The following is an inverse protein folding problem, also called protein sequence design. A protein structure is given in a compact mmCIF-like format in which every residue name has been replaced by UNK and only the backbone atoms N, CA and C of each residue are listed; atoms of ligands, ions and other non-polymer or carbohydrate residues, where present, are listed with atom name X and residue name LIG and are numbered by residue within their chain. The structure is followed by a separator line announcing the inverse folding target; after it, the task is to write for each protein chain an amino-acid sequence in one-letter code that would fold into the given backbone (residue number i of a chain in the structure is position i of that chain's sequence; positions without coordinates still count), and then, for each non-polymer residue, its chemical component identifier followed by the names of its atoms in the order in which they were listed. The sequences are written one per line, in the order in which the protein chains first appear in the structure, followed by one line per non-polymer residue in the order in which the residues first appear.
data_IF_832665054898
#
_entry.id   IF_832665054898
#
_cell.length_a   1.000
_cell.length_b   1.000
_cell.length_c   1.000
_cell.angle_alpha   90.00
_cell.angle_beta   90.00
_cell.angle_gamma   90.00
#
_symmetry.space_group_name_H-M   'P 1'
#
loop_
_entity.id
_entity.type
_entity.pdbx_description
1 polymer ?
#
# COMPACT_ATOMS: atom_id res chain seq x y z
N UNK A 1 -2.83 -29.18 1.27
CA UNK A 1 -3.48 -28.48 2.67
C UNK A 1 -2.17 -27.89 3.43
N UNK A 2 -0.98 -27.48 2.90
CA UNK A 2 0.05 -26.93 3.99
C UNK A 2 0.87 -25.67 3.88
N UNK A 3 -0.18 -25.08 2.56
CA UNK A 3 0.46 -23.79 2.33
C UNK A 3 -0.15 -22.42 2.46
N UNK A 4 -0.97 -22.20 3.90
CA UNK A 4 -1.71 -21.66 4.35
C UNK A 4 -1.08 -20.97 5.56
N UNK A 5 -0.31 -21.53 6.24
CA UNK A 5 0.62 -20.77 7.76
C UNK A 5 1.54 -19.65 7.31
N UNK A 6 1.84 -18.87 6.49
CA UNK A 6 2.87 -18.26 5.87
C UNK A 6 2.85 -16.72 6.23
N UNK A 7 1.63 -16.11 5.53
CA UNK A 7 1.20 -14.99 5.29
C UNK A 7 1.26 -14.09 6.69
N UNK A 8 1.04 -14.92 7.44
CA UNK A 8 0.46 -14.17 8.72
C UNK A 8 1.11 -13.38 9.37
N UNK A 9 2.53 -12.95 10.13
CA UNK A 9 3.21 -12.45 10.32
C UNK A 9 3.66 -11.24 9.64
N UNK A 10 3.00 -11.15 8.52
CA UNK A 10 3.10 -9.91 7.67
C UNK A 10 1.88 -8.67 7.75
N UNK A 11 0.83 -8.62 9.01
CA UNK A 11 0.28 -7.80 8.60
C UNK A 11 0.56 -6.78 9.19
N UNK A 12 1.71 -6.76 10.14
CA UNK A 12 2.49 -5.83 10.76
C UNK A 12 3.54 -5.75 10.27
N UNK A 13 4.07 -5.06 8.87
CA UNK A 13 5.06 -4.77 8.46
C UNK A 13 5.32 -3.55 8.57
N UNK A 14 7.01 -3.06 8.06
CA UNK A 14 7.44 -1.38 8.72
C UNK A 14 7.76 -0.65 7.90
N UNK A 15 7.81 0.36 8.71
CA UNK A 15 7.68 1.79 7.98
C UNK A 15 8.85 2.24 7.31
N UNK A 16 10.14 1.63 7.22
CA UNK A 16 10.66 2.50 6.61
C UNK A 16 11.20 2.85 5.20
N UNK A 17 9.74 2.88 4.69
CA UNK A 17 9.86 3.11 3.45
C UNK A 17 8.94 4.72 3.13
N UNK A 18 8.31 5.38 3.89
CA UNK A 18 7.43 6.96 3.62
C UNK A 18 8.75 7.40 2.91
N UNK A 19 9.98 7.99 3.89
CA UNK A 19 10.74 8.70 3.27
C UNK A 19 11.12 8.12 1.54
N UNK A 20 11.75 7.14 1.27
CA UNK A 20 12.08 6.69 0.05
C UNK A 20 10.89 6.19 -1.21
N UNK A 21 9.89 6.16 -0.20
CA UNK A 21 8.29 5.98 -1.29
C UNK A 21 7.85 7.32 -2.28
N UNK A 22 8.57 9.05 -0.60
CA UNK A 22 8.60 10.03 -1.90
C UNK A 22 9.42 10.20 -2.50
N UNK A 23 10.53 10.23 -2.11
CA UNK A 23 11.76 9.80 -3.33
C UNK A 23 11.59 8.79 -4.46
N UNK A 24 10.54 7.93 -4.04
CA UNK A 24 10.66 6.67 -5.08
C UNK A 24 9.03 7.22 -6.26
N UNK A 25 8.22 8.07 -5.16
CA UNK A 25 7.17 8.51 -5.85
C UNK A 25 7.53 9.54 -6.88
N UNK A 26 8.43 10.41 -6.27
CA UNK A 26 8.98 11.43 -7.71
C UNK A 26 10.07 11.08 -8.30
N UNK A 27 10.53 9.61 -8.64
CA UNK A 27 11.32 9.02 -9.18
C UNK A 27 10.36 8.42 -10.12
N UNK A 28 8.85 8.03 -9.46
CA UNK A 28 7.79 7.17 -10.35
C UNK A 28 6.98 8.43 -11.44
N UNK A 29 7.24 9.37 -10.94
CA UNK A 29 6.33 10.58 -11.45
C UNK A 29 7.27 11.27 -12.59
N UNK A 30 8.98 10.66 -12.59
CA UNK A 30 9.97 11.10 -13.62
C UNK A 30 9.86 9.54 -14.59
N UNK A 31 9.60 8.62 -14.23
CA UNK A 31 9.24 7.69 -14.84
C UNK A 31 8.11 7.72 -15.48
N UNK A 32 6.96 8.56 -15.11
CA UNK A 32 6.50 8.52 -16.14
C UNK A 32 6.51 9.86 -16.85
N UNK A 33 7.38 8.95 -18.05
CA UNK A 33 7.51 10.02 -18.92
C UNK A 33 6.61 10.95 -19.57
N UNK A 34 5.90 12.16 -18.90
CA UNK A 34 5.84 13.47 -19.69
C UNK A 34 6.93 13.45 -20.40
N UNK A 35 6.58 13.55 -22.16
CA UNK A 35 7.67 13.45 -23.24
C UNK A 35 6.81 14.96 -22.99
N UNK A 36 8.00 16.19 -21.80
CA UNK A 36 8.40 17.31 -22.43
C UNK A 36 9.49 17.30 -23.48
N UNK A 37 8.99 17.26 -24.60
CA UNK A 37 9.91 17.91 -25.15
C UNK A 37 10.74 19.36 -25.12
N UNK A 38 11.49 19.29 -23.96
CA UNK A 38 12.18 20.96 -23.52
C UNK A 38 13.68 20.77 -24.05
N UNK A 39 14.04 21.46 -24.69
CA UNK A 39 14.97 21.58 -24.95
C UNK A 39 16.55 21.11 -24.79
N UNK A 40 17.23 20.97 -25.47
CA UNK A 40 18.69 20.29 -25.96
C UNK A 40 19.33 21.12 -24.83
N UNK A 41 19.85 20.61 -23.94
CA UNK A 41 21.21 20.99 -22.50
C UNK A 41 22.08 19.74 -23.37
N UNK A 42 23.14 20.27 -23.76
CA UNK A 42 24.43 19.66 -24.30
C UNK A 42 24.74 18.90 -23.01
N UNK A 43 24.11 17.65 -22.14
CA UNK A 43 25.32 16.86 -21.62
C UNK A 43 25.39 15.56 -22.37
N UNK A 44 26.38 14.93 -21.92
CA UNK A 44 26.51 13.74 -22.61
C UNK A 44 25.75 12.86 -21.87
N UNK A 45 24.86 11.86 -23.05
CA UNK A 45 23.62 11.57 -22.81
C UNK A 45 24.26 9.60 -22.47
N UNK A 46 24.38 9.51 -21.47
CA UNK A 46 24.63 8.02 -20.42
C UNK A 46 23.85 7.84 -21.43
N UNK A 47 24.57 6.88 -22.55
CA UNK A 47 23.61 5.33 -23.06
C UNK A 47 23.12 4.69 -22.16
N UNK A 48 21.62 4.59 -22.42
CA UNK A 48 20.74 3.53 -21.45
C UNK A 48 20.47 2.44 -22.27
N UNK A 49 21.49 1.26 -21.02
CA UNK A 49 21.87 0.14 -21.55
C UNK A 49 20.44 -0.66 -21.88
N UNK A 50 20.76 -0.97 -23.19
CA UNK A 50 19.59 -1.87 -23.62
C UNK A 50 19.27 -3.52 -22.79
N UNK A 51 19.95 -3.50 -21.55
CA UNK A 51 19.02 -4.59 -20.13
C UNK A 51 20.15 -3.80 -19.33
N UNK A 52 18.87 -3.68 -18.26
CA UNK A 52 19.71 -2.87 -16.47
C UNK A 52 19.17 -4.13 -15.74
N UNK A 53 19.94 -4.88 -15.27
CA UNK A 53 19.48 -5.64 -13.86
C UNK A 53 19.67 -4.52 -12.27
N UNK A 54 19.18 -4.54 -11.77
CA UNK A 54 19.15 -3.85 -10.67
C UNK A 54 18.43 -4.94 -9.82
N UNK A 55 18.63 -4.78 -7.76
CA UNK A 55 18.08 -5.63 -6.99
C UNK A 55 18.31 -5.07 -5.55
N UNK A 56 17.81 -5.45 -4.34
CA UNK A 56 18.13 -4.96 -2.89
C UNK A 56 17.55 -6.39 -2.14
N UNK A 57 18.45 -6.69 -1.32
CA UNK A 57 18.92 -7.43 -0.33
C UNK A 57 18.75 -6.82 0.83
N UNK A 58 17.52 -6.89 1.79
CA UNK A 58 17.66 -6.64 2.89
C UNK A 58 17.04 -8.46 3.58
N UNK A 59 18.12 -7.87 5.17
CA UNK A 59 17.83 -8.91 6.38
C UNK A 59 16.82 -7.55 7.63
N UNK A 60 16.01 -8.65 7.89
CA UNK A 60 15.19 -7.89 9.08
C UNK A 60 15.47 -8.67 9.81
N UNK A 61 15.40 -8.03 11.17
CA UNK A 61 14.99 -8.59 12.54
C UNK A 61 14.12 -8.04 13.35
N UNK A 62 12.71 -9.23 13.68
CA UNK A 62 11.87 -8.56 14.55
C UNK A 62 11.43 -9.50 15.73
N UNK A 63 11.32 -8.16 16.79
CA UNK A 63 11.41 -8.77 18.32
C UNK A 63 9.58 -8.07 18.27
N UNK A 64 9.35 -9.55 19.16
CA UNK A 64 7.73 -9.13 19.94
C UNK A 64 7.56 -8.99 21.21
N UNK A 65 7.27 -8.10 21.86
CA UNK A 65 6.79 -7.65 23.05
C UNK A 65 5.44 -8.25 23.22
N UNK A 66 4.61 -9.34 23.72
CA UNK A 66 3.15 -9.94 23.49
C UNK A 66 2.65 -9.51 25.39
N UNK A 67 1.44 -9.50 25.43
CA UNK A 67 0.67 -9.47 26.67
C UNK A 67 0.90 -10.61 27.11
N UNK A 68 1.11 -11.11 28.73
CA UNK A 68 0.54 -12.39 29.18
C UNK A 68 1.82 -13.28 28.33
N UNK A 69 2.62 -13.14 27.33
CA UNK A 69 3.82 -14.24 27.59
C UNK A 69 4.42 -14.59 27.98
N UNK A 70 5.33 -15.45 28.13
CA UNK A 70 6.68 -16.32 29.02
C UNK A 70 7.37 -16.34 27.92
N UNK A 71 7.46 -15.80 26.51
CA UNK A 71 8.47 -15.94 25.56
C UNK A 71 8.11 -15.09 24.37
N UNK A 72 8.99 -14.04 23.96
CA UNK A 72 8.80 -13.33 22.83
C UNK A 72 8.53 -13.91 21.63
N UNK A 73 8.26 -13.55 20.57
CA UNK A 73 8.38 -14.46 19.27
C UNK A 73 9.28 -13.28 18.55
N UNK A 74 10.39 -13.92 18.53
CA UNK A 74 11.41 -13.65 17.20
C UNK A 74 11.42 -13.56 16.04
N UNK A 75 11.19 -12.97 15.36
CA UNK A 75 11.49 -13.08 13.39
C UNK A 75 12.75 -12.43 12.72
N UNK A 76 13.29 -13.59 12.18
CA UNK A 76 14.24 -13.41 11.77
C UNK A 76 14.28 -13.46 10.04
N UNK A 77 14.58 -12.73 8.75
CA UNK A 77 13.76 -13.16 7.74
C UNK A 77 14.94 -12.04 6.55
N UNK A 78 15.70 -12.34 5.38
CA UNK A 78 15.81 -12.06 4.66
C UNK A 78 14.70 -11.92 3.22
N UNK A 79 14.79 -10.44 2.61
CA UNK A 79 14.29 -10.52 1.47
C UNK A 79 14.96 -9.69 0.02
N UNK A 80 14.83 -10.54 -0.88
CA UNK A 80 15.83 -9.91 -2.15
C UNK A 80 14.50 -9.49 -3.00
N UNK A 81 14.82 -8.52 -3.80
CA UNK A 81 14.05 -7.77 -4.59
C UNK A 81 14.88 -7.90 -6.13
N UNK A 82 14.47 -8.15 -6.98
CA UNK A 82 15.58 -8.53 -8.52
C UNK A 82 14.59 -8.00 -9.52
N UNK A 83 15.04 -6.86 -9.97
CA UNK A 83 14.38 -6.49 -11.26
C UNK A 83 15.35 -6.44 -12.58
N UNK A 84 14.49 -6.68 -13.46
CA UNK A 84 15.47 -7.00 -14.77
C UNK A 84 14.22 -5.87 -15.59
N UNK A 85 15.12 -4.63 -16.52
CA UNK A 85 14.47 -3.70 -17.54
C UNK A 85 15.19 -3.89 -19.12
N UNK A 86 14.50 -4.54 -19.45
CA UNK A 86 14.93 -4.48 -21.51
C UNK A 86 14.18 -3.51 -21.49
N UNK A 87 14.85 -3.04 -22.57
CA UNK A 87 14.62 -1.47 -23.67
C UNK A 87 15.20 -2.16 -24.81
N UNK A 88 14.42 -1.76 -25.69
CA UNK A 88 13.94 -2.01 -26.88
C UNK A 88 14.34 -0.88 -27.79
N UNK A 89 15.58 -0.91 -29.54
CA UNK A 89 15.37 0.08 -30.01
C UNK A 89 14.10 1.10 -30.54
N UNK A 90 13.38 0.67 -30.77
CA UNK A 90 11.55 0.64 -31.13
C UNK A 90 11.36 1.26 -30.05
N UNK A 91 11.61 2.08 -28.73
CA UNK A 91 10.97 2.16 -27.55
C UNK A 91 9.77 1.28 -26.64
N UNK A 92 10.01 -0.26 -27.00
CA UNK A 92 9.30 -1.21 -26.43
C UNK A 92 10.08 -1.52 -25.04
N UNK A 93 9.40 -1.59 -23.88
CA UNK A 93 10.58 -2.00 -22.97
C UNK A 93 9.71 -2.82 -22.20
N UNK A 94 10.65 -4.22 -21.41
CA UNK A 94 9.93 -5.21 -20.67
C UNK A 94 10.71 -5.01 -19.01
N UNK A 95 10.03 -5.44 -18.20
CA UNK A 95 10.04 -4.94 -16.82
C UNK A 95 9.39 -6.27 -16.43
N UNK A 96 10.50 -6.89 -15.13
CA UNK A 96 10.06 -7.59 -14.24
C UNK A 96 10.70 -7.29 -13.07
N UNK A 97 10.29 -7.84 -11.73
CA UNK A 97 9.98 -7.29 -10.70
C UNK A 97 9.38 -8.89 -9.49
N UNK A 98 10.92 -9.47 -9.32
CA UNK A 98 10.30 -10.51 -8.80
C UNK A 98 11.27 -10.68 -6.92
N UNK A 99 10.36 -10.80 -6.22
CA UNK A 99 10.87 -11.23 -4.59
C UNK A 99 10.96 -12.53 -3.86
N UNK A 100 11.93 -12.70 -3.70
CA UNK A 100 12.11 -13.88 -2.54
C UNK A 100 12.74 -13.80 -1.39
N UNK A 101 11.89 -14.34 -0.40
CA UNK A 101 12.32 -13.77 0.93
C UNK A 101 12.64 -15.44 1.53
N UNK A 102 13.31 -15.90 2.25
CA UNK A 102 13.25 -16.82 3.52
C UNK A 102 13.55 -16.14 4.91
N UNK A 103 12.59 -17.11 5.08
CA UNK A 103 12.02 -17.06 6.92
C UNK A 103 12.97 -18.24 7.84
N UNK A 104 14.11 -17.75 8.79
CA UNK A 104 14.86 -18.69 9.30
C UNK A 104 13.93 -19.43 10.30
N UNK A 105 12.85 -18.93 10.90
CA UNK A 105 12.53 -19.47 11.63
C UNK A 105 11.23 -21.04 11.36
N UNK A 106 11.00 -20.52 9.99
CA UNK A 106 10.15 -21.70 9.47
C UNK A 106 10.87 -22.80 8.22
N UNK A 107 11.92 -22.73 8.58
CA UNK A 107 12.95 -23.03 7.07
C UNK A 107 11.91 -22.45 5.59
N UNK A 108 11.51 -21.99 5.79
CA UNK A 108 10.72 -21.20 4.43
C UNK A 108 11.39 -20.06 3.59
N UNK A 109 11.26 -20.75 2.12
CA UNK A 109 11.23 -19.62 0.82
C UNK A 109 9.96 -19.39 0.44
N UNK A 110 10.04 -18.14 0.00
CA UNK A 110 8.50 -17.43 -0.48
C UNK A 110 9.22 -16.79 -2.03
N UNK A 111 8.77 -17.34 -3.16
CA UNK A 111 8.84 -16.04 -4.15
C UNK A 111 7.78 -16.31 -4.77
N UNK A 112 7.74 -14.75 -5.23
CA UNK A 112 6.31 -13.69 -5.46
C UNK A 112 7.17 -13.07 -6.65
N UNK A 113 6.05 -13.20 -7.81
CA UNK A 113 6.01 -12.50 -8.80
C UNK A 113 5.65 -10.82 -8.26
N UNK A 114 6.43 -9.77 -8.89
CA UNK A 114 5.50 -8.39 -7.94
C UNK A 114 4.94 -7.70 -8.91
N UNK A 115 6.12 -7.80 -10.53
CA UNK A 115 5.42 -7.08 -11.54
C UNK A 115 5.71 -7.72 -12.91
N UNK A 116 5.77 -7.60 -13.61
CA UNK A 116 5.85 -8.62 -15.02
C UNK A 116 4.84 -8.04 -15.84
N UNK A 117 5.97 -6.83 -16.50
CA UNK A 117 5.17 -6.44 -17.71
C UNK A 117 5.80 -5.66 -19.10
N UNK A 118 4.92 -5.70 -20.25
CA UNK A 118 5.53 -5.13 -21.52
C UNK A 118 5.05 -3.74 -21.77
N UNK A 119 5.76 -3.00 -22.11
CA UNK A 119 5.25 -1.21 -22.47
C UNK A 119 5.72 -1.18 -23.69
N UNK A 120 4.89 -0.87 -24.62
CA UNK A 120 4.79 -0.17 -26.27
C UNK A 120 3.67 0.89 -26.53
N UNK A 121 3.99 1.20 -27.62
CA UNK A 121 2.84 2.57 -28.49
C UNK A 121 2.48 2.33 -29.32
N UNK A 122 1.50 2.99 -29.52
CA UNK A 122 1.04 2.77 -31.34
C UNK A 122 0.88 4.37 -31.57
N UNK A 123 1.45 4.26 -32.56
CA UNK A 123 1.88 5.99 -33.31
C UNK A 123 1.60 6.70 -32.42
N UNK A 124 2.58 6.50 -31.20
CA UNK A 124 2.93 7.84 -30.17
C UNK A 124 1.81 8.94 -29.82
N UNK A 125 0.93 8.12 -29.36
CA UNK A 125 -0.94 8.28 -29.19
C UNK A 125 -1.33 7.73 -28.13
N UNK A 126 -1.25 6.34 -27.94
CA UNK A 126 -1.55 5.73 -27.42
C UNK A 126 -0.43 4.63 -26.73
N UNK A 127 -0.13 4.68 -25.73
CA UNK A 127 0.55 4.08 -24.68
C UNK A 127 -0.11 2.68 -24.19
N UNK A 128 0.42 1.35 -24.24
CA UNK A 128 -0.28 0.37 -23.43
C UNK A 128 0.73 0.14 -22.64
N UNK A 129 0.65 -0.94 -21.30
CA UNK A 129 1.34 -1.70 -20.29
C UNK A 129 0.29 -2.92 -20.17
N UNK A 130 0.72 -4.29 -21.02
CA UNK A 130 0.56 -5.55 -20.46
C UNK A 130 1.36 -6.50 -19.76
N UNK A 131 0.08 -6.86 -18.88
CA UNK A 131 1.16 -7.87 -17.88
C UNK A 131 0.56 -7.34 -16.48
N UNK A 132 1.49 -8.11 -15.53
CA UNK A 132 1.31 -8.26 -13.84
C UNK A 132 1.66 -6.60 -13.81
N UNK A 133 1.02 -5.41 -13.00
CA UNK A 133 1.73 -4.55 -12.88
C UNK A 133 1.01 -3.70 -11.93
N UNK A 134 1.63 -2.52 -11.20
CA UNK A 134 1.10 -1.73 -10.48
C UNK A 134 0.59 -0.42 -10.68
N UNK A 135 -0.82 -0.10 -10.23
CA UNK A 135 -1.56 0.89 -11.07
C UNK A 135 -1.66 2.37 -9.90
N UNK A 136 -1.00 3.79 -9.84
CA UNK A 136 -1.22 4.90 -9.57
C UNK A 136 -2.50 4.57 -9.68
N UNK A 137 -3.61 4.71 -9.07
CA UNK A 137 -5.17 5.12 -9.16
C UNK A 137 -4.91 5.76 -7.06
N UNK A 138 -5.29 6.57 -7.39
CA UNK A 138 -5.76 7.22 -6.00
C UNK A 138 -4.42 8.33 -5.62
N UNK A 139 -4.66 9.21 -5.14
CA UNK A 139 -3.33 10.59 -4.54
C UNK A 139 -3.49 10.51 -2.92
N UNK A 140 -4.08 9.88 -2.02
CA UNK A 140 -3.66 10.19 -1.16
C UNK A 140 -2.79 9.28 -0.31
N UNK A 141 -2.29 9.59 0.94
CA UNK A 141 -0.86 8.69 1.35
C UNK A 141 -1.06 7.13 1.73
N UNK A 142 -1.97 7.07 3.15
CA UNK A 142 -2.28 5.61 2.92
C UNK A 142 -3.89 5.24 2.74
N UNK A 143 -5.06 5.79 2.81
CA UNK A 143 -6.27 5.73 2.30
C UNK A 143 -6.75 6.20 0.64
N UNK A 144 -6.88 5.34 -0.36
CA UNK A 144 -7.04 5.36 -1.40
C UNK A 144 -7.95 4.48 -1.82
N UNK A 145 -9.70 5.59 -1.52
CA UNK A 145 -10.77 4.65 -1.98
C UNK A 145 -10.96 4.39 -3.39
N UNK A 146 -10.27 5.49 -4.23
CA UNK A 146 -10.48 5.40 -5.93
C UNK A 146 -9.20 4.04 -6.55
N UNK A 147 -8.58 3.72 -5.69
CA UNK A 147 -7.62 2.82 -5.91
C UNK A 147 -8.55 1.54 -5.93
N UNK A 148 -9.14 1.01 -7.22
CA UNK A 148 -9.90 -0.49 -7.07
C UNK A 148 -9.21 -1.11 -7.89
N UNK A 149 -8.14 -1.11 -8.34
CA UNK A 149 -7.60 -2.03 -9.22
C UNK A 149 -6.39 -2.58 -8.28
N UNK A 150 -5.93 -2.06 -7.79
CA UNK A 150 -4.47 -2.61 -7.29
C UNK A 150 -5.20 -3.78 -6.20
N UNK A 151 -4.07 -4.85 -6.22
CA UNK A 151 -4.52 -6.14 -5.30
C UNK A 151 -4.07 -5.92 -4.16
N UNK A 152 -3.01 -5.26 -3.63
CA UNK A 152 -2.44 -4.83 -2.31
C UNK A 152 -2.59 -3.32 -2.26
N UNK A 153 -3.31 -3.03 -0.60
CA UNK A 153 -3.28 -1.36 -0.43
C UNK A 153 -2.27 -1.26 0.11
N UNK A 154 -2.48 0.24 -0.12
CA UNK A 154 -0.75 0.77 1.39
C UNK A 154 -1.32 0.26 2.51
N UNK A 155 0.02 0.53 3.29
CA UNK A 155 -0.14 0.23 4.85
C UNK A 155 0.23 1.16 5.55
N UNK A 156 -0.12 1.13 6.67
CA UNK A 156 0.55 2.55 7.32
C UNK A 156 2.08 1.99 8.36
N UNK A 157 2.29 1.03 8.26
CA UNK A 157 3.31 0.45 8.11
C UNK A 157 4.30 0.23 7.10
N UNK A 158 4.96 0.85 6.16
CA UNK A 158 5.84 0.88 5.00
C UNK A 158 6.12 -0.66 5.10
N UNK A 159 5.87 -1.52 4.15
CA UNK A 159 6.15 -2.75 3.33
C UNK A 159 7.93 -3.03 3.33
N UNK A 160 8.55 -3.96 3.54
CA UNK A 160 9.65 -4.40 3.08
C UNK A 160 9.51 -5.20 1.87
N UNK A 161 9.78 -4.88 0.68
CA UNK A 161 9.98 -5.13 -0.43
C UNK A 161 9.30 -4.56 -1.86
N UNK A 162 8.52 -4.24 -2.99
CA UNK A 162 7.79 -4.32 -3.69
C UNK A 162 6.33 -4.80 -3.21
N UNK A 163 5.39 -3.65 -3.72
CA UNK A 163 3.60 -4.02 -3.69
C UNK A 163 3.42 -5.09 -4.97
N UNK A 164 2.58 -5.68 -4.95
CA UNK A 164 1.85 -6.77 -5.53
C UNK A 164 0.95 -6.09 -6.90
N UNK A 165 1.53 -6.41 -7.87
CA UNK A 165 0.39 -5.37 -9.25
C UNK A 165 -0.52 -6.17 -9.46
N UNK A 166 -1.63 -5.53 -10.49
CA UNK A 166 -3.03 -6.66 -10.93
C UNK A 166 -2.02 -6.93 -11.97
N UNK A 167 -3.00 -7.95 -12.60
CA UNK A 167 -3.11 -8.42 -14.06
C UNK A 167 -3.82 -7.80 -14.75
N UNK A 168 -3.00 -7.38 -16.28
CA UNK A 168 -4.49 -6.50 -17.14
C UNK A 168 -3.50 -5.82 -18.08
N UNK A 169 -4.20 -5.30 -18.67
CA UNK A 169 -3.77 -4.35 -19.88
C UNK A 169 -4.36 -3.11 -19.72
N UNK A 170 -3.14 -1.86 -19.65
CA UNK A 170 -3.60 -0.66 -19.00
C UNK A 170 -3.66 -0.19 -20.33
N UNK A 171 -4.54 0.85 -21.15
CA UNK A 171 -3.87 1.90 -21.79
C UNK A 171 -3.80 3.28 -21.51
N UNK A 172 -3.37 4.45 -21.59
CA UNK A 172 -3.18 5.59 -21.65
C UNK A 172 -2.82 6.32 -23.06
N UNK A 173 -4.05 7.31 -22.83
CA UNK A 173 -4.34 8.67 -23.68
C UNK A 173 -4.01 9.88 -23.55
N UNK A 174 -2.99 9.99 -23.94
CA UNK A 174 -2.64 11.77 -23.31
C UNK A 174 -3.38 13.07 -24.33
N UNK A 175 -3.81 13.62 -23.69
CA UNK A 175 -3.89 14.85 -24.76
C UNK A 175 -3.32 15.93 -24.09
N UNK A 176 -2.10 16.41 -24.48
CA UNK A 176 -1.37 17.27 -23.57
C UNK A 176 -0.86 17.01 -22.05
N UNK A 177 -1.11 18.30 -21.81
CA UNK A 177 -1.15 18.38 -20.62
C UNK A 177 -2.27 19.15 -19.39
N UNK A 178 -3.19 18.70 -20.29
CA UNK A 178 -4.56 19.59 -19.99
C UNK A 178 -5.46 17.89 -19.52
N UNK A 179 -5.31 17.14 -20.30
CA UNK A 179 -6.29 16.04 -19.76
C UNK A 179 -5.81 14.70 -20.47
N UNK A 180 -6.15 13.80 -19.50
CA UNK A 180 -5.66 12.43 -20.01
C UNK A 180 -6.70 11.25 -19.88
N UNK A 181 -6.91 10.05 -20.20
CA UNK A 181 -7.46 8.89 -20.62
C UNK A 181 -7.01 7.50 -20.24
N UNK A 182 -6.85 6.88 -18.65
CA UNK A 182 -6.63 5.68 -18.77
C UNK A 182 -8.03 4.55 -18.91
N UNK A 183 -7.28 3.87 -19.06
CA UNK A 183 -8.50 2.32 -19.18
C UNK A 183 -7.31 0.93 -18.27
N UNK A 184 -8.20 0.18 -17.90
CA UNK A 184 -7.51 -1.24 -17.41
C UNK A 184 -8.37 -1.86 -18.15
N UNK A 185 -7.83 -2.97 -18.35
CA UNK A 185 -8.58 -4.48 -18.77
C UNK A 185 -8.34 -5.14 -17.33
N UNK A 186 -8.21 -5.43 -16.54
CA UNK A 186 -8.39 -6.85 -15.26
C UNK A 186 -9.11 -7.55 -15.69
N UNK A 187 -7.52 -8.99 -16.04
CA UNK A 187 -7.70 -10.23 -16.28
C UNK A 187 -7.05 -11.01 -15.07
N UNK A 188 -7.26 -10.32 -14.14
CA UNK A 188 -7.22 -11.16 -12.69
C UNK A 188 -8.04 -11.96 -12.00
N UNK A 189 -7.75 -13.58 -12.15
CA UNK A 189 -8.64 -14.80 -12.12
C UNK A 189 -9.94 -14.60 -12.75
N UNK A 190 -9.53 -14.20 -13.97
CA UNK A 190 -10.41 -14.87 -15.43
C UNK A 190 -9.91 -15.87 -15.82
N UNK A 191 -11.10 -16.70 -15.70
CA UNK A 191 -11.11 -18.16 -16.50
C UNK A 191 -12.11 -17.60 -17.70
N UNK A 192 -12.61 -17.11 -18.19
CA UNK A 192 -13.39 -16.74 -19.29
C UNK A 192 -13.57 -15.39 -19.32
N UNK A 193 -13.99 -14.74 -20.93
CA UNK A 193 -14.15 -13.39 -21.19
C UNK A 193 -14.97 -12.50 -20.14
N UNK A 194 -16.42 -13.27 -19.70
CA UNK A 194 -17.36 -12.66 -18.85
C UNK A 194 -16.50 -12.53 -17.40
N UNK A 195 -15.32 -13.17 -17.06
CA UNK A 195 -14.86 -12.45 -15.66
C UNK A 195 -13.79 -11.33 -15.48
N UNK A 196 -13.92 -10.64 -16.76
CA UNK A 196 -12.77 -9.75 -17.32
C UNK A 196 -13.87 -8.16 -16.54
N UNK A 197 -12.71 -7.76 -15.83
CA UNK A 197 -13.32 -6.49 -15.07
C UNK A 197 -12.51 -5.37 -16.12
N UNK A 198 -13.18 -4.14 -15.82
CA UNK A 198 -12.89 -2.80 -16.65
C UNK A 198 -12.66 -1.58 -15.78
N UNK A 199 -12.08 -0.72 -15.88
CA UNK A 199 -11.91 0.50 -15.51
C UNK A 199 -11.40 1.62 -15.87
N UNK A 200 -11.77 2.36 -16.09
CA UNK A 200 -11.66 3.79 -16.78
C UNK A 200 -11.43 5.27 -15.73
N UNK A 201 -10.61 5.69 -16.40
CA UNK A 201 -10.47 7.11 -15.61
C UNK A 201 -9.87 8.33 -16.30
N UNK A 202 -10.48 9.18 -15.98
CA UNK A 202 -9.94 10.44 -16.95
C UNK A 202 -10.01 11.52 -15.71
N UNK A 203 -8.47 12.30 -16.50
CA UNK A 203 -8.09 13.23 -15.27
C UNK A 203 -7.89 14.27 -16.10
N UNK A 204 -8.10 15.91 -15.63
CA UNK A 204 -8.05 16.99 -15.97
C UNK A 204 -7.30 17.55 -15.11
N UNK A 205 -6.43 18.14 -15.41
CA UNK A 205 -5.85 19.81 -15.00
C UNK A 205 -6.20 20.90 -15.42
N UNK A 206 -6.73 21.27 -14.25
CA UNK A 206 -7.12 22.89 -14.47
C UNK A 206 -6.79 23.68 -13.25
N UNK A 207 -5.53 24.95 -13.67
CA UNK A 207 -4.49 25.39 -12.88
C UNK A 207 -3.30 24.92 -12.77
N UNK A 208 -3.72 25.07 -11.14
CA UNK A 208 -2.89 23.91 -10.07
C UNK A 208 -3.67 22.73 -9.34
N UNK A 209 -4.64 22.08 -9.97
CA UNK A 209 -5.63 21.35 -9.04
C UNK A 209 -5.92 20.20 -10.87
N UNK A 210 -5.42 18.88 -10.12
CA UNK A 210 -5.86 17.80 -10.71
C UNK A 210 -6.56 17.68 -10.40
N UNK A 211 -7.55 16.85 -11.03
CA UNK A 211 -8.83 16.10 -10.95
C UNK A 211 -9.66 14.40 -11.81
N UNK A 212 -9.70 13.72 -10.91
CA UNK A 212 -9.62 12.77 -12.06
C UNK A 212 -11.22 12.03 -11.57
N UNK A 213 -11.78 11.25 -12.61
CA UNK A 213 -12.94 10.75 -12.42
C UNK A 213 -12.42 9.43 -13.14
N UNK A 214 -13.52 8.44 -11.92
CA UNK A 214 -12.48 7.27 -12.40
C UNK A 214 -14.30 5.88 -12.23
N UNK A 215 -13.87 4.84 -12.82
CA UNK A 215 -15.15 4.10 -12.66
C UNK A 215 -14.48 2.26 -12.89
N UNK A 216 -14.91 1.54 -12.21
CA UNK A 216 -14.71 0.15 -12.17
C UNK A 216 -15.84 -0.83 -12.17
N UNK A 217 -15.85 -1.76 -12.96
CA UNK A 217 -16.80 -2.90 -13.35
C UNK A 217 -16.09 -4.13 -12.81
N UNK A 218 -16.35 -5.30 -12.50
CA UNK A 218 -16.32 -6.48 -12.51
C UNK A 218 -17.50 -7.57 -12.46
N UNK A 219 -17.47 -8.74 -12.92
CA UNK A 219 -18.91 -9.57 -13.08
C UNK A 219 -18.39 -10.30 -11.25
N UNK A 220 -19.63 -10.08 -10.74
CA UNK A 220 -19.99 -11.04 -9.39
C UNK A 220 -19.17 -9.76 -8.56
N UNK A 221 -19.09 -8.16 -9.04
CA UNK A 221 -18.64 -7.14 -8.33
C UNK A 221 -19.68 -6.28 -8.32
N UNK A 222 -19.93 -5.45 -7.17
CA UNK A 222 -20.63 -4.37 -7.78
C UNK A 222 -19.60 -2.96 -8.11
N UNK A 223 -20.91 -2.32 -9.29
CA UNK A 223 -19.79 -1.04 -10.12
C UNK A 223 -19.24 -0.16 -8.77
N UNK A 224 -18.61 0.67 -8.96
CA UNK A 224 -17.96 1.83 -7.94
C UNK A 224 -17.19 2.77 -8.98
N UNK A 225 -17.77 4.11 -8.63
CA UNK A 225 -17.67 5.71 -9.03
C UNK A 225 -16.16 5.61 -8.05
N UNK A 226 -15.58 6.70 -8.82
CA UNK A 226 -14.43 7.52 -7.43
C UNK A 226 -14.14 8.95 -8.33
N UNK A 227 -14.08 9.87 -7.37
CA UNK A 227 -13.11 10.97 -7.87
C UNK A 227 -12.10 11.39 -7.49
N UNK A 228 -10.95 11.76 -7.78
CA UNK A 228 -10.16 12.40 -6.70
C UNK A 228 -9.90 14.06 -7.34
N UNK A 229 -8.94 14.72 -6.61
CA UNK A 229 -8.02 15.66 -7.11
C UNK A 229 -6.85 15.92 -5.91
N UNK A 230 -6.35 16.53 -6.18
CA UNK A 230 -4.79 16.77 -5.51
C UNK A 230 -4.72 18.58 -6.30
N UNK A 231 -4.33 19.48 -5.20
CA UNK A 231 -4.07 20.42 -5.37
C UNK A 231 -2.76 20.98 -4.18
N UNK A 232 -2.05 22.12 -4.70
CA UNK A 232 -1.65 23.13 -3.69
C UNK A 232 -2.19 24.10 -3.15
N UNK A 233 -2.26 24.36 -2.27
CA UNK A 233 -2.68 25.89 -1.47
C UNK A 233 -2.26 26.94 -0.54
N UNK A 234 -1.53 27.32 -1.32
CA UNK A 234 -0.29 28.12 -0.40
C UNK A 234 1.30 27.30 -0.35
N UNK A 235 1.29 26.80 0.62
CA UNK A 235 1.86 25.96 0.96
C UNK A 235 1.67 24.48 1.80
N UNK A 236 0.45 24.25 1.85
CA UNK A 236 0.20 23.21 1.98
C UNK A 236 -0.39 22.33 0.75
N UNK A 237 0.13 20.58 0.96
CA UNK A 237 -0.55 19.89 -0.45
C UNK A 237 -1.73 19.44 0.28
N UNK A 238 -2.71 19.49 -0.65
CA UNK A 238 -4.08 18.65 -0.25
C UNK A 238 -4.52 17.67 -1.33
N UNK A 239 -5.04 16.62 -1.19
CA UNK A 239 -5.21 15.73 -1.70
C UNK A 239 -6.65 15.06 -0.82
N UNK A 240 -7.70 14.86 -1.89
CA UNK A 240 -9.05 13.90 -1.89
C UNK A 240 -9.05 12.92 -2.62
N UNK A 241 -9.93 12.19 -2.07
CA UNK A 241 -10.90 10.79 -3.16
C UNK A 241 -12.29 10.63 -2.01
N UNK A 242 -12.88 10.14 -2.78
CA UNK A 242 -14.44 9.50 -2.56
C UNK A 242 -14.71 8.46 -3.52
N UNK A 243 -14.87 7.68 -3.14
CA UNK A 243 -15.56 6.03 -3.91
C UNK A 243 -16.99 6.04 -3.32
N UNK A 244 -17.69 5.85 -4.52
CA UNK A 244 -19.27 5.44 -4.23
C UNK A 244 -19.46 3.70 -4.66
N UNK A 245 -19.95 2.61 -4.07
CA UNK A 245 -20.40 1.66 -4.71
C UNK A 245 -21.44 1.52 -4.96
N UNK A 246 -22.74 0.70 -5.94
CA UNK A 246 -23.97 0.39 -5.49
C UNK A 246 -24.19 -0.60 -4.91
N UNK A 247 -24.59 -0.46 -3.56
CA UNK A 247 -23.98 -1.54 -2.20
C UNK A 247 -22.85 -2.18 -2.20
N UNK A 248 -22.28 -2.48 -1.34
CA UNK A 248 -20.99 -2.73 -0.47
C UNK A 248 -20.53 -4.24 -1.32
N UNK A 249 -19.11 -3.96 -2.19
CA UNK A 249 -18.24 -5.46 -2.28
C UNK A 249 -17.51 -6.22 -0.92
N UNK A 250 -17.54 -5.42 0.23
CA UNK A 250 -16.70 -5.85 1.23
C UNK A 250 -17.60 -6.57 2.11
N UNK A 251 -17.14 -7.36 2.52
CA UNK A 251 -17.72 -8.96 3.49
C UNK A 251 -17.66 -8.25 5.07
N UNK A 252 -18.39 -8.38 6.05
CA UNK A 252 -18.48 -8.17 7.12
C UNK A 252 -18.91 -9.49 7.81
N UNK A 253 -18.49 -9.42 9.26
CA UNK A 253 -18.63 -10.83 10.12
C UNK A 253 -19.51 -9.97 11.18
N UNK A 254 -20.54 -10.56 11.83
CA UNK A 254 -21.52 -10.65 13.00
C UNK A 254 -21.65 -11.93 13.68
N UNK A 255 -22.24 -11.64 15.19
CA UNK A 255 -22.28 -12.96 15.75
C UNK A 255 -23.67 -13.29 15.44
N UNK A 256 -23.85 -14.17 15.00
CA UNK A 256 -25.50 -14.51 14.95
C UNK A 256 -25.60 -15.90 15.26
N UNK A 257 -26.39 -15.47 17.07
CA UNK A 257 -26.55 -16.52 18.00
C UNK A 257 -25.86 -17.59 18.31
N UNK A 258 -24.32 -16.83 18.26
CA UNK A 258 -23.55 -17.93 18.68
C UNK A 258 -22.46 -18.61 17.36
N UNK A 259 -23.18 -18.06 16.35
CA UNK A 259 -22.62 -18.57 14.86
C UNK A 259 -21.86 -16.81 14.50
N UNK A 260 -20.51 -17.78 13.73
CA UNK A 260 -20.18 -16.93 12.79
C UNK A 260 -21.03 -16.52 11.55
N UNK A 261 -21.58 -15.49 11.40
CA UNK A 261 -22.66 -14.90 9.99
C UNK A 261 -21.62 -13.90 9.07
N UNK A 262 -21.47 -14.48 7.61
CA UNK A 262 -20.65 -13.34 6.83
C UNK A 262 -21.30 -12.70 5.93
N UNK A 263 -22.11 -11.34 6.04
CA UNK A 263 -22.89 -11.20 5.29
C UNK A 263 -22.42 -9.42 4.08
N UNK A 264 -23.21 -8.88 3.18
CA UNK A 264 -22.68 -7.72 2.88
C UNK A 264 -23.72 -6.20 3.21
N UNK A 265 -23.68 -5.61 3.23
CA UNK A 265 -24.53 -4.67 3.62
C UNK A 265 -25.02 -3.75 2.03
N UNK A 266 -26.62 -4.01 1.99
CA UNK A 266 -27.40 -3.80 1.34
C UNK A 266 -27.79 -2.19 1.38
N UNK A 267 -26.73 -1.50 1.67
CA UNK A 267 -26.81 0.12 1.76
C UNK A 267 -27.20 0.65 0.04
N UNK A 268 -28.01 1.09 -0.36
CA UNK A 268 -27.86 1.78 -2.17
C UNK A 268 -26.71 1.99 -2.36
N UNK A 269 -25.78 2.82 -1.46
CA UNK A 269 -24.68 3.63 -2.09
C UNK A 269 -23.86 3.06 -0.72
N UNK A 270 -22.43 2.42 -1.46
CA UNK A 270 -21.57 2.31 0.21
C UNK A 270 -20.51 3.29 -0.50
N UNK A 271 -20.46 4.29 0.45
CA UNK A 271 -19.26 5.74 0.30
C UNK A 271 -17.93 5.35 1.30
N UNK A 272 -17.03 5.84 0.48
CA UNK A 272 -15.49 5.73 1.35
C UNK A 272 -14.89 7.08 0.79
N UNK A 273 -14.62 8.12 1.78
CA UNK A 273 -13.39 9.14 1.61
C UNK A 273 -12.61 9.19 2.51
N UNK A 274 -11.41 10.05 1.87
CA UNK A 274 -10.35 10.19 2.51
C UNK A 274 -9.76 11.65 1.57
N UNK A 275 -9.36 12.49 2.84
CA UNK A 275 -8.37 13.30 2.98
C UNK A 275 -7.41 13.30 3.42
N UNK A 276 -6.15 14.41 2.59
CA UNK A 276 -4.74 14.54 2.76
C UNK A 276 -4.50 15.56 2.66
N UNK A 277 -3.46 16.21 3.79
CA UNK A 277 -2.91 17.40 3.68
C UNK A 277 -1.57 17.12 4.43
N UNK A 278 -0.51 17.53 3.84
CA UNK A 278 0.58 17.33 3.82
C UNK A 278 1.05 19.06 4.10
N UNK A 279 2.49 19.34 4.67
CA UNK A 279 3.77 20.50 4.46
C UNK A 279 4.50 20.27 5.11
N UNK A 280 5.84 21.08 4.12
CA UNK A 280 7.04 20.86 4.22
C UNK A 280 7.34 22.48 5.24
N UNK A 281 8.02 22.17 6.12
CA UNK A 281 8.80 23.44 6.87
C UNK A 281 10.12 23.01 6.80
N UNK A 282 10.55 24.25 7.10
CA UNK A 282 11.86 24.92 7.33
C UNK A 282 12.44 24.43 8.48
N UNK A 283 13.53 23.79 8.70
CA UNK A 283 13.98 23.28 10.10
C UNK A 283 15.44 23.66 10.46
N UNK A 284 16.43 24.91 10.78
CA UNK A 284 17.31 25.34 10.91
C UNK A 284 17.88 25.70 9.08
N UNK A 285 18.65 25.46 8.59
CA UNK A 285 18.89 25.93 6.98
C UNK A 285 18.44 25.46 5.63
N UNK A 286 17.69 24.36 6.32
CA UNK A 286 17.32 23.33 5.48
C UNK A 286 15.60 23.71 4.89
N UNK A 287 15.25 23.91 3.73
CA UNK A 287 14.23 23.59 3.52
C UNK A 287 13.36 22.10 3.44
N UNK A 288 12.06 22.22 3.56
CA UNK A 288 10.96 21.03 3.92
C UNK A 288 11.91 19.70 4.56
N UNK A 289 12.84 19.78 5.64
CA UNK A 289 13.25 18.94 6.45
C UNK A 289 12.70 18.62 7.37
N UNK A 290 11.57 19.18 7.77
CA UNK A 290 10.13 18.41 8.74
C UNK A 290 9.36 18.49 7.49
N UNK A 291 8.66 17.69 7.46
CA UNK A 291 7.32 16.51 6.72
C UNK A 291 6.30 16.84 7.69
N UNK A 292 5.32 17.53 7.66
CA UNK A 292 3.84 16.84 8.56
C UNK A 292 3.03 16.29 7.53
N UNK A 293 2.44 15.35 7.75
CA UNK A 293 1.03 14.91 7.11
C UNK A 293 -0.01 14.80 7.99
N UNK A 294 -1.34 14.56 7.52
CA UNK A 294 -2.27 13.53 8.36
C UNK A 294 -3.49 13.80 6.96
N UNK A 295 -3.90 12.68 7.60
CA UNK A 295 -5.24 12.10 6.43
C UNK A 295 -6.16 11.35 7.58
N UNK A 296 -7.55 11.34 7.16
CA UNK A 296 -8.69 11.41 7.70
C UNK A 296 -9.59 10.12 6.18
N UNK A 297 -9.76 9.17 6.87
CA UNK A 297 -10.82 8.47 6.07
C UNK A 297 -11.71 7.98 6.69
N UNK A 298 -13.20 8.02 5.95
CA UNK A 298 -14.60 7.59 6.01
C UNK A 298 -14.96 6.52 5.95
N UNK A 299 -15.67 5.58 6.31
CA UNK A 299 -16.47 4.31 5.52
C UNK A 299 -17.61 4.08 5.90
N UNK A 300 -18.48 4.32 5.16
CA UNK A 300 -19.57 4.41 5.53
C UNK A 300 -20.18 3.25 6.21
N UNK A 301 -19.99 2.17 5.53
CA UNK A 301 -20.62 0.74 5.95
C UNK A 301 -19.37 -0.22 7.39
N UNK A 302 -18.30 0.93 7.48
CA UNK A 302 -17.29 0.24 8.60
C UNK A 302 -17.78 0.23 10.19
N UNK A 303 -17.30 -1.07 10.69
CA UNK A 303 -18.10 -1.18 12.17
C UNK A 303 -17.55 0.37 12.86
N UNK A 304 -18.67 0.51 13.74
CA UNK A 304 -18.86 1.58 14.64
C UNK A 304 -17.96 1.02 16.14
N UNK A 305 -18.18 -0.02 16.08
CA UNK A 305 -17.56 -1.22 17.85
C UNK A 305 -16.55 -1.97 17.04
N UNK A 306 -15.98 -2.16 17.73
CA UNK A 306 -14.67 -3.57 16.99
C UNK A 306 -15.76 -5.03 17.33
N UNK A 307 -15.53 -5.51 15.99
CA UNK A 307 -16.29 -6.73 16.07
C UNK A 307 -14.92 -7.18 16.69
N UNK A 308 -13.84 -7.06 17.28
CA UNK A 308 -12.81 -7.64 17.96
C UNK A 308 -13.13 -8.15 19.31
N UNK A 309 -15.00 -7.02 19.73
CA UNK A 309 -15.10 -7.35 21.37
C UNK A 309 -15.28 -8.51 21.38
N UNK A 310 -16.06 -8.87 20.92
CA UNK A 310 -17.65 -10.09 20.88
C UNK A 310 -16.45 -11.28 20.63
N UNK A 311 -16.37 -11.91 22.31
CA UNK A 311 -15.89 -13.13 21.94
C UNK A 311 -16.70 -14.69 21.58
N UNK A 312 -17.87 -13.69 21.29
CA UNK A 312 -18.71 -15.03 20.50
C UNK A 312 -18.21 -14.74 19.43
N UNK A 313 -18.25 -14.31 18.80
CA UNK A 313 -17.39 -13.69 16.83
C UNK A 313 -16.47 -14.41 16.96
N UNK A 314 -15.20 -14.45 17.77
CA UNK A 314 -13.94 -14.70 18.43
C UNK A 314 -13.93 -15.81 18.29
N UNK A 315 -14.80 -16.92 19.05
CA UNK A 315 -14.69 -17.96 19.66
C UNK A 315 -15.70 -18.81 18.89
N UNK A 316 -14.99 -18.64 17.85
CA UNK A 316 -15.10 -19.88 16.77
C UNK A 316 -15.21 -21.20 17.47
N UNK A 317 -16.88 -21.68 17.65
CA UNK A 317 -16.73 -22.92 18.20
C UNK A 317 -16.62 -23.89 17.32
N UNK A 318 -16.30 -23.78 15.90
CA UNK A 318 -15.74 -24.66 15.08
C UNK A 318 -15.08 -25.64 15.49
N UNK A 319 -14.36 -26.30 14.63
CA UNK A 319 -13.34 -27.46 14.47
C UNK A 319 -12.15 -27.01 14.23
N UNK A 320 -12.36 -25.30 13.43
CA UNK A 320 -11.08 -24.79 12.61
C UNK A 320 -10.48 -23.69 13.68
N UNK A 321 -11.27 -23.96 14.73
CA UNK A 321 -10.80 -22.42 15.29
C UNK A 321 -10.65 -23.29 16.65
N UNK A 322 -10.81 -24.26 17.20
CA UNK A 322 -10.39 -25.12 18.55
C UNK A 322 -8.99 -25.35 18.14
N UNK A 323 -7.89 -24.36 19.07
CA UNK A 323 -6.73 -24.86 19.04
C UNK A 323 -6.02 -23.66 18.21
N UNK A 324 -6.38 -22.74 17.13
CA UNK A 324 -5.69 -21.56 17.48
C UNK A 324 -5.29 -20.55 18.04
N UNK A 325 -4.11 -20.12 18.71
CA UNK A 325 -3.60 -18.77 19.20
C UNK A 325 -4.20 -17.91 19.11
N UNK A 326 -3.88 -16.74 19.95
CA UNK A 326 -5.19 -15.84 19.98
C UNK A 326 -4.33 -14.94 18.96
N UNK A 327 -3.34 -14.93 18.54
CA UNK A 327 -3.07 -13.92 17.40
C UNK A 327 -3.56 -14.45 15.95
N UNK A 328 -3.86 -15.65 15.76
CA UNK A 328 -4.06 -16.29 14.58
C UNK A 328 -5.49 -16.02 13.87
N UNK A 329 -6.55 -15.72 14.74
CA UNK A 329 -7.60 -15.02 14.95
C UNK A 329 -7.89 -14.07 13.75
N UNK A 330 -6.88 -13.04 13.54
CA UNK A 330 -6.94 -11.98 12.55
C UNK A 330 -6.66 -12.25 11.49
N UNK A 331 -5.65 -13.52 11.18
CA UNK A 331 -4.98 -14.02 9.89
C UNK A 331 -5.63 -15.03 9.44
N UNK A 332 -7.01 -15.82 9.88
CA UNK A 332 -8.22 -16.50 10.02
C UNK A 332 -8.89 -14.97 8.70
N UNK A 333 -9.14 -14.32 9.58
CA UNK A 333 -9.65 -13.30 9.14
C UNK A 333 -9.34 -12.87 8.48
N UNK A 334 -8.13 -12.56 7.14
CA UNK A 334 -7.26 -12.06 6.88
C UNK A 334 -7.16 -12.91 5.33
N UNK A 335 -6.65 -14.36 5.50
CA UNK A 335 -6.70 -15.35 5.01
C UNK A 335 -8.21 -15.26 3.47
N UNK A 336 -9.17 -15.08 4.57
CA UNK A 336 -10.53 -15.48 4.18
C UNK A 336 -11.10 -14.15 2.89
N UNK A 337 -10.13 -12.90 3.34
CA UNK A 337 -10.92 -11.35 2.92
C UNK A 337 -12.00 -10.74 3.77
N UNK A 338 -12.03 -11.11 5.05
CA UNK A 338 -12.66 -10.73 6.06
C UNK A 338 -12.41 -9.42 6.98
N UNK A 339 -11.09 -9.23 6.75
CA UNK A 339 -10.61 -8.26 7.55
C UNK A 339 -9.75 -7.90 6.06
N UNK A 340 -9.90 -6.09 6.27
CA UNK A 340 -8.73 -5.75 5.84
C UNK A 340 -8.11 -4.14 6.77
N UNK A 341 -6.76 -4.41 7.01
CA UNK A 341 -5.98 -3.84 8.05
C UNK A 341 -6.15 -2.01 7.52
N UNK A 342 -6.78 -1.60 8.66
CA UNK A 342 -6.76 0.19 8.65
C UNK A 342 -8.35 0.52 7.70
N UNK A 343 -9.28 -0.42 7.17
CA UNK A 343 -10.81 -0.08 6.63
C UNK A 343 -11.27 -0.83 7.65
N UNK A 344 -11.61 -1.21 8.60
CA UNK A 344 -12.40 -2.38 9.55
C UNK A 344 -13.80 -1.25 10.00
N UNK A 345 -12.91 0.26 10.47
CA UNK A 345 -13.55 1.11 11.19
C UNK A 345 -14.03 1.78 10.24
N UNK A 346 -15.17 2.75 10.87
CA UNK A 346 -16.19 3.76 9.86
C UNK A 346 -15.16 4.63 10.16
N UNK A 347 -14.56 5.53 11.32
CA UNK A 347 -13.51 6.90 10.92
C UNK A 347 -12.16 6.30 11.62
N UNK A 348 -11.46 7.11 10.40
CA UNK A 348 -9.56 6.88 11.33
C UNK A 348 -9.37 8.04 10.81
N UNK A 349 -7.82 8.46 11.67
CA UNK A 349 -7.11 9.63 11.58
C UNK A 349 -5.65 9.00 11.65
N UNK A 350 -4.69 9.60 10.68
CA UNK A 350 -3.14 9.28 10.47
C UNK A 350 -2.63 10.43 10.97
N UNK A 351 -1.30 10.72 11.46
CA UNK A 351 -0.50 11.40 11.47
C UNK A 351 0.70 10.74 10.92
N UNK A 352 0.88 11.67 9.99
CA UNK A 352 2.37 11.25 9.31
C UNK A 352 3.69 12.12 10.07
N UNK A 353 4.97 12.49 10.07
CA UNK A 353 6.12 12.80 10.57
C UNK A 353 7.26 12.45 9.74
N UNK A 354 7.88 12.97 9.32
CA UNK A 354 9.46 13.39 8.68
C UNK A 354 10.45 14.23 9.08
N UNK A 355 11.48 13.74 9.63
CA UNK A 355 12.27 14.68 9.88
C UNK A 355 13.95 13.78 8.62
N UNK A 356 13.95 14.96 7.52
CA UNK A 356 15.16 14.46 6.83
C UNK A 356 16.26 15.22 7.20
N UNK A 357 17.65 14.31 6.95
CA UNK A 357 18.83 15.15 7.58
C UNK A 357 19.16 15.10 9.05
N UNK A 358 18.33 14.35 9.49
CA UNK A 358 18.62 13.84 11.33
C UNK A 358 20.02 13.48 11.30
N UNK A 359 20.14 13.95 12.57
CA UNK A 359 21.84 14.18 13.42
C UNK A 359 22.57 14.38 11.86
N UNK A 360 22.23 13.22 10.75
CA UNK A 360 23.52 13.08 9.70
C UNK A 360 22.68 13.61 8.27
N UNK A 361 23.06 13.66 6.81
CA UNK A 361 22.79 14.21 5.77
C UNK A 361 21.95 12.65 5.71
N UNK A 362 22.04 11.35 5.43
CA UNK A 362 22.15 9.92 4.72
C UNK A 362 20.98 9.94 5.68
N UNK A 363 20.46 10.67 7.26
CA UNK A 363 19.73 10.19 8.03
C UNK A 363 18.41 10.61 8.20
N UNK A 364 16.85 9.82 8.24
CA UNK A 364 15.63 10.11 8.54
C UNK A 364 15.10 9.87 9.50
N UNK A 365 14.60 10.55 10.48
CA UNK A 365 13.35 10.12 11.41
C UNK A 365 12.23 10.66 10.88
N UNK A 366 11.71 8.91 10.99
CA UNK A 366 9.33 9.08 11.03
C UNK A 366 8.93 9.08 12.29
N UNK A 367 7.89 9.44 12.29
CA UNK A 367 7.22 9.48 14.08
C UNK A 367 5.81 9.19 13.25
N UNK A 368 5.00 8.85 13.19
CA UNK A 368 3.49 8.27 12.81
C UNK A 368 2.51 7.41 13.89
N UNK A 369 1.42 8.18 13.84
CA UNK A 369 0.33 7.51 14.32
C UNK A 369 -1.12 7.28 13.57
N UNK A 370 -1.55 6.48 13.92
CA UNK A 370 -2.95 5.78 12.92
C UNK A 370 -4.03 5.69 14.17
N UNK A 371 -5.34 6.05 14.45
CA UNK A 371 -6.39 6.09 15.21
C UNK A 371 -7.53 5.55 14.65
N UNK A 372 -8.17 4.51 15.06
CA UNK A 372 -9.24 4.26 14.82
C UNK A 372 -9.95 4.80 15.82
N UNK A 373 -11.44 5.60 15.36
CA UNK A 373 -12.39 6.44 16.41
C UNK A 373 -13.56 5.21 16.36
N UNK A 374 -13.58 3.94 15.67
CA UNK A 374 -14.94 3.33 15.71
C UNK A 374 -14.82 2.47 17.24
N UNK A 375 -13.09 2.05 17.41
CA UNK A 375 -12.82 1.29 18.82
C UNK A 375 -11.83 1.54 19.20
N UNK A 376 -11.50 3.06 19.49
CA UNK A 376 -10.50 4.00 20.54
C UNK A 376 -9.18 3.37 20.17
N UNK A 377 -8.99 2.60 19.40
CA UNK A 377 -7.55 1.74 19.21
C UNK A 377 -7.14 2.43 18.23
N UNK A 378 -5.18 2.52 18.10
CA UNK A 378 -4.33 3.14 17.47
C UNK A 378 -2.97 2.14 17.43
N UNK A 379 -2.29 2.51 16.79
CA UNK A 379 -0.62 2.44 16.65
C UNK A 379 -0.12 3.36 16.27
N UNK A 380 1.43 3.31 17.27
CA UNK A 380 2.25 4.59 17.11
C UNK A 380 3.51 4.07 16.31
N UNK A 381 4.12 4.91 15.27
CA UNK A 381 5.26 3.97 15.01
C UNK A 381 6.36 5.11 14.80
N UNK A 382 7.77 4.92 15.41
CA UNK A 382 8.73 5.88 15.41
C UNK A 382 9.74 4.66 14.75
N UNK A 383 10.65 5.46 13.60
CA UNK A 383 11.80 4.98 13.13
C UNK A 383 13.01 5.88 12.81
N UNK A 384 14.33 4.47 12.30
CA UNK A 384 14.90 5.69 12.04
C UNK A 384 15.70 5.00 10.39
N UNK A 385 15.88 5.58 9.85
CA UNK A 385 16.50 4.98 8.25
C UNK A 385 17.91 5.77 7.94
N UNK A 386 18.87 4.69 7.84
CA UNK A 386 19.82 5.28 7.02
C UNK A 386 20.01 4.80 5.54
N UNK A 387 20.15 5.56 5.02
CA UNK A 387 21.05 5.21 3.30
C UNK A 387 22.13 5.85 2.73
N UNK A 388 23.25 5.39 2.50
CA UNK A 388 24.22 6.15 1.77
C UNK A 388 24.23 6.28 0.52
N UNK A 389 25.38 6.92 0.13
CA UNK A 389 25.61 7.02 -1.79
C UNK A 389 26.00 5.72 -1.97
N UNK A 390 26.31 4.42 -1.22
CA UNK A 390 27.09 3.28 -1.95
C UNK A 390 26.01 2.01 -1.64
N UNK A 391 24.75 2.50 -1.56
CA UNK A 391 23.58 2.14 -1.53
C UNK A 391 23.16 0.83 -0.51
N UNK A 392 23.93 1.22 0.80
CA UNK A 392 23.91 0.32 1.87
C UNK A 392 22.85 1.46 2.56
N UNK A 393 22.13 0.43 3.74
CA UNK A 393 20.99 0.93 4.33
C UNK A 393 20.77 0.20 5.67
N UNK A 394 20.12 0.87 6.69
CA UNK A 394 20.18 0.67 7.76
C UNK A 394 18.51 1.08 8.51
N UNK A 395 18.17 0.34 9.31
CA UNK A 395 16.89 0.73 9.83
C UNK A 395 16.58 0.53 10.99
N UNK A 396 15.95 0.91 12.16
CA UNK A 396 15.68 0.87 13.56
C UNK A 396 13.94 1.23 13.38
N UNK A 397 13.23 0.26 13.73
CA UNK A 397 11.74 0.82 13.95
C UNK A 397 10.89 0.55 15.33
N UNK A 398 9.98 1.48 15.75
CA UNK A 398 9.13 0.43 17.34
C UNK A 398 8.17 0.98 16.69
N UNK A 399 7.25 -0.07 17.05
CA UNK A 399 6.04 0.13 16.65
C UNK A 399 5.30 -0.59 17.99
N UNK A 400 4.24 0.49 18.50
CA UNK A 400 3.36 0.00 19.79
C UNK A 400 2.05 0.65 19.19
N UNK A 401 1.07 -0.80 19.35
CA UNK A 401 -0.13 -0.81 19.39
C UNK A 401 -0.79 -0.08 20.67
N UNK A 402 -1.87 0.85 21.02
CA UNK A 402 -2.50 1.43 21.61
C UNK A 402 -3.94 1.46 21.85
N UNK A 403 -4.59 1.48 22.86
CA UNK A 403 -6.23 1.27 23.30
C UNK A 403 -6.44 0.31 23.95
N UNK A 404 -7.64 -0.05 23.87
CA UNK A 404 -8.74 -0.63 24.72
C UNK A 404 -8.20 -2.29 24.12
N UNK A 405 -8.46 -3.02 25.24
CA UNK A 405 -7.79 -4.64 24.62
C UNK A 405 -8.98 -4.93 23.30
N UNK A 406 -8.58 -5.54 22.48
CA UNK A 406 -9.89 -6.49 21.46
C UNK A 406 -9.90 -5.09 20.49
N UNK A 407 -9.81 -3.88 20.46
CA UNK A 407 -9.49 -2.99 19.28
C UNK A 407 -8.50 -3.76 18.14
N UNK A 408 -8.65 -2.96 17.01
CA UNK A 408 -8.51 -3.51 15.82
C UNK A 408 -7.03 -3.51 16.03
N UNK A 409 -5.84 -2.91 16.45
CA UNK A 409 -4.50 -2.49 16.76
C UNK A 409 -4.58 -3.24 18.00
N UNK A 410 -5.05 -3.57 18.48
CA UNK A 410 -4.30 -4.51 20.40
C UNK A 410 -4.99 -5.86 20.28
N UNK A 411 -6.23 -6.34 19.33
CA UNK A 411 -6.12 -7.99 19.55
C UNK A 411 -5.44 -9.12 19.58
N UNK A 412 -4.37 -8.69 18.46
CA UNK A 412 -2.83 -9.78 18.48
C UNK A 412 -2.31 -9.72 20.11
N UNK A 413 -2.52 -8.53 20.50
CA UNK A 413 -1.69 -9.27 22.11
C UNK A 413 -0.81 -8.28 22.14
N UNK A 414 -0.14 -7.42 21.22
CA UNK A 414 1.21 -7.21 20.84
C UNK A 414 1.36 -5.89 21.29
N UNK A 415 2.44 -5.72 22.62
CA UNK A 415 2.43 -3.96 23.16
C UNK A 415 3.18 -3.52 22.71
N UNK A 416 4.78 -4.01 21.76
CA UNK A 416 5.22 -3.64 21.54
C UNK A 416 5.99 -4.81 19.87
N UNK A 417 6.13 -4.18 18.89
CA UNK A 417 7.52 -4.60 17.93
C UNK A 417 8.76 -3.73 17.84
N UNK A 418 9.58 -4.55 18.06
CA UNK A 418 10.86 -3.31 17.32
C UNK A 418 11.41 -4.25 16.33
N UNK A 419 11.86 -3.70 15.35
CA UNK A 419 12.35 -3.94 14.12
C UNK A 419 13.83 -3.62 13.89
N UNK A 420 14.76 -4.57 13.37
CA UNK A 420 16.04 -3.80 12.77
C UNK A 420 15.98 -4.53 10.76
N UNK A 421 16.69 -3.23 10.59
CA UNK A 421 16.89 -3.80 8.80
C UNK A 421 18.32 -3.60 8.41
N UNK A 422 18.70 -4.27 8.00
CA UNK A 422 20.22 -3.81 7.35
C UNK A 422 19.97 -4.30 5.78
N UNK A 423 20.59 -3.47 4.41
CA UNK A 423 19.88 -4.04 3.24
C UNK A 423 21.34 -3.37 2.45
N UNK A 424 21.39 -3.94 1.08
CA UNK A 424 21.82 -3.02 -0.13
C UNK A 424 21.42 -3.40 -1.13
N UNK A 425 21.47 -2.25 -1.83
CA UNK A 425 21.19 -2.09 -3.54
C UNK A 425 21.93 -2.24 -4.30
N UNK A 426 21.88 -2.79 -5.26
CA UNK A 426 22.63 -3.16 -6.30
C UNK A 426 22.32 -2.73 -7.99
#
# INVERSE_FOLDING_TARGET
MKKLFILAALGLCPAAAYAADAASELDMFSSSEVVTQAAAATGAAEEKKSLGFSGQLVSVLEDFVVRNSTSDPLNSYVVGNFMLDARLKNGAKAFVNAEAAYYSKTHLTTATLREAFLDFNVGDRVYFRTGKQVLQWGRCSLWNPTDLVNIEKKTFVAKIGAREGAYGVKFHVPFGTKYNIYGFVDTGNAEVDKDLGGALKFELLAGRTEMAFSGWAKRNRRPVLGYDLSSRIGRVDIAGEISAARRDNTRYIRNNGGTLDVYRNNTPWATKAAINLSRGFRLGNFNDRLTVGTEFFYNQNGYTVSPFKDKKVYGFSGPLAAGLPAGTKGMFLLGNNLYDPNYLGRYYAALFTSVSRFIITDMTLNANYIHNFSDDSGALSAGVNYKNLSDFSAGALVLAPLGPANGEYTFSGTKLMVQLTAGVAF
#
